data_IF_608190796110
#
_entry.id   IF_608190796110
#
_cell.length_a   1.000
_cell.length_b   1.000
_cell.length_c   1.000
_cell.angle_alpha   90.00
_cell.angle_beta   90.00
_cell.angle_gamma   90.00
#
_symmetry.space_group_name_H-M   'P 1'
#
loop_
_entity.id
_entity.type
_entity.pdbx_description
1 polymer ?
#
# COMPACT_ATOMS: atom_id res chain seq x y z
N UNK A 1 -43.67 -104.80 -9.04
CA UNK A 1 -44.33 -103.39 -9.05
C UNK A 1 -43.26 -102.79 -7.51
N UNK A 2 -43.18 -103.48 -6.25
CA UNK A 2 -42.60 -102.97 -5.27
C UNK A 2 -41.23 -102.48 -5.59
N UNK A 3 -40.18 -103.83 -6.19
CA UNK A 3 -38.59 -103.41 -6.83
C UNK A 3 -38.49 -101.97 -7.82
N UNK A 4 -39.39 -101.25 -8.57
CA UNK A 4 -39.54 -100.83 -9.22
C UNK A 4 -39.35 -99.07 -8.78
N UNK A 5 -40.81 -99.33 -7.90
CA UNK A 5 -40.90 -98.29 -6.44
C UNK A 5 -40.08 -97.58 -5.89
N UNK A 6 -39.38 -98.65 -5.27
CA UNK A 6 -37.88 -98.58 -4.34
C UNK A 6 -36.75 -97.80 -5.11
N UNK A 7 -36.70 -98.46 -6.29
CA UNK A 7 -35.46 -98.12 -7.59
C UNK A 7 -36.16 -96.28 -7.40
N UNK A 8 -37.71 -95.92 -7.91
CA UNK A 8 -37.89 -94.56 -8.35
C UNK A 8 -37.86 -93.76 -6.94
N UNK A 9 -38.16 -94.50 -6.08
CA UNK A 9 -37.65 -93.65 -4.81
C UNK A 9 -35.95 -92.94 -4.47
N UNK A 10 -35.31 -94.41 -4.31
CA UNK A 10 -33.94 -94.02 -4.26
C UNK A 10 -33.51 -92.74 -5.43
N UNK A 11 -33.86 -93.19 -6.36
CA UNK A 11 -33.45 -91.98 -7.69
C UNK A 11 -34.19 -90.11 -7.24
N UNK A 12 -34.81 -91.08 -6.90
CA UNK A 12 -35.61 -89.82 -6.25
C UNK A 12 -35.17 -89.03 -5.04
N UNK A 13 -34.78 -89.64 -4.10
CA UNK A 13 -33.76 -89.18 -2.94
C UNK A 13 -32.69 -88.71 -3.34
N UNK A 14 -31.57 -89.58 -4.30
CA UNK A 14 -30.58 -89.02 -4.80
C UNK A 14 -30.89 -88.10 -5.79
N UNK A 15 -31.73 -87.97 -6.43
CA UNK A 15 -31.67 -86.02 -7.01
C UNK A 15 -32.33 -85.24 -6.02
N UNK A 16 -32.83 -85.41 -5.23
CA UNK A 16 -33.46 -84.08 -4.37
C UNK A 16 -31.84 -84.14 -3.23
N UNK A 17 -31.39 -85.20 -2.75
CA UNK A 17 -29.88 -84.20 -2.39
C UNK A 17 -28.89 -83.66 -3.31
N UNK A 18 -28.43 -83.99 -4.35
CA UNK A 18 -27.98 -83.28 -5.60
C UNK A 18 -28.19 -81.78 -5.84
N UNK A 19 -30.02 -81.62 -5.77
CA UNK A 19 -30.60 -80.19 -5.90
C UNK A 19 -30.37 -79.78 -4.62
N UNK A 20 -30.15 -79.96 -3.58
CA UNK A 20 -29.66 -79.52 -2.45
C UNK A 20 -28.42 -79.26 -2.26
N UNK A 21 -27.63 -79.98 -2.47
CA UNK A 21 -25.73 -79.27 -3.13
C UNK A 21 -25.95 -78.39 -4.21
N UNK A 22 -26.60 -78.33 -4.86
CA UNK A 22 -26.47 -77.61 -6.07
C UNK A 22 -26.86 -75.99 -6.04
N UNK A 23 -28.13 -76.28 -5.14
CA UNK A 23 -28.89 -75.10 -3.88
C UNK A 23 -27.82 -74.53 -2.97
N UNK A 24 -26.85 -74.95 -2.19
CA UNK A 24 -26.14 -74.59 -1.52
C UNK A 24 -25.00 -73.93 -1.99
N UNK A 25 -24.48 -74.35 -2.89
CA UNK A 25 -23.08 -73.97 -4.00
C UNK A 25 -23.53 -72.94 -4.66
N UNK A 26 -24.94 -72.63 -5.50
CA UNK A 26 -25.31 -71.21 -5.83
C UNK A 26 -25.50 -70.23 -4.86
N UNK A 27 -26.02 -70.53 -4.12
CA UNK A 27 -25.42 -69.63 -2.77
C UNK A 27 -24.47 -68.80 -2.25
N UNK A 28 -24.17 -69.76 -2.32
CA UNK A 28 -22.23 -69.28 -1.92
C UNK A 28 -21.53 -68.80 -3.08
N UNK A 29 -21.81 -69.05 -4.10
CA UNK A 29 -21.38 -68.21 -5.16
C UNK A 29 -22.14 -67.12 -5.75
N UNK A 30 -23.56 -66.86 -5.32
CA UNK A 30 -23.88 -65.56 -4.95
C UNK A 30 -23.70 -64.69 -4.13
N UNK A 31 -23.09 -65.54 -2.63
CA UNK A 31 -22.67 -64.22 -1.95
C UNK A 31 -21.31 -64.18 -1.94
N UNK A 32 -19.95 -64.64 -2.86
CA UNK A 32 -18.84 -64.75 -3.23
C UNK A 32 -19.08 -63.34 -4.40
N UNK A 33 -20.12 -63.74 -5.02
CA UNK A 33 -19.99 -62.71 -6.56
C UNK A 33 -20.55 -61.08 -5.60
N UNK A 34 -21.23 -61.04 -5.06
CA UNK A 34 -22.02 -59.92 -3.98
C UNK A 34 -21.01 -59.00 -3.23
N UNK A 35 -19.56 -60.04 -2.41
CA UNK A 35 -18.74 -59.70 -1.87
C UNK A 35 -18.06 -59.03 -2.72
N UNK A 36 -17.20 -59.43 -4.03
CA UNK A 36 -16.48 -59.23 -5.07
C UNK A 36 -17.01 -57.72 -5.78
N UNK A 37 -18.71 -57.93 -6.08
CA UNK A 37 -18.93 -56.50 -6.24
C UNK A 37 -19.25 -55.39 -5.39
N UNK A 38 -18.84 -55.51 -4.16
CA UNK A 38 -18.90 -54.25 -3.36
C UNK A 38 -17.52 -54.21 -2.55
N UNK A 39 -16.23 -54.56 -3.20
CA UNK A 39 -14.85 -54.36 -2.77
C UNK A 39 -14.85 -53.71 -3.98
N UNK A 40 -15.14 -53.99 -5.19
CA UNK A 40 -14.97 -53.24 -6.70
C UNK A 40 -15.74 -52.13 -6.49
N UNK A 41 -16.61 -51.78 -5.80
CA UNK A 41 -17.41 -50.66 -5.86
C UNK A 41 -16.75 -49.25 -4.89
N UNK A 42 -16.28 -50.11 -4.09
CA UNK A 42 -15.36 -49.25 -2.52
C UNK A 42 -14.09 -49.20 -3.60
N UNK A 43 -13.17 -50.07 -4.38
CA UNK A 43 -12.56 -49.71 -5.09
C UNK A 43 -12.73 -48.09 -6.24
N UNK A 44 -14.05 -48.17 -7.27
CA UNK A 44 -13.84 -47.63 -7.72
C UNK A 44 -14.07 -45.80 -6.83
N UNK A 45 -14.96 -45.76 -5.77
CA UNK A 45 -14.76 -44.88 -5.19
C UNK A 45 -13.14 -44.05 -4.53
N UNK A 46 -12.88 -45.09 -3.85
CA UNK A 46 -11.54 -44.53 -3.78
C UNK A 46 -10.68 -43.76 -5.15
N UNK A 47 -10.57 -44.48 -6.39
CA UNK A 47 -10.33 -43.89 -7.62
C UNK A 47 -10.52 -42.78 -7.42
N UNK A 48 -12.03 -42.68 -7.55
CA UNK A 48 -12.37 -41.64 -7.72
C UNK A 48 -12.39 -40.16 -6.86
N UNK A 49 -12.04 -40.49 -5.73
CA UNK A 49 -11.72 -39.63 -4.27
C UNK A 49 -10.23 -38.92 -4.86
N UNK A 50 -9.11 -39.99 -5.40
CA UNK A 50 -7.75 -39.87 -5.09
C UNK A 50 -7.48 -39.37 -6.48
N UNK A 51 -8.37 -39.20 -7.23
CA UNK A 51 -8.38 -38.25 -8.59
C UNK A 51 -8.78 -36.75 -8.59
N UNK A 52 -9.56 -36.77 -7.57
CA UNK A 52 -10.40 -35.74 -7.57
C UNK A 52 -9.12 -34.41 -6.35
N UNK A 53 -8.28 -35.63 -5.63
CA UNK A 53 -7.29 -34.99 -4.66
C UNK A 53 -6.12 -34.75 -5.22
N UNK A 54 -5.73 -35.57 -6.54
CA UNK A 54 -4.91 -35.15 -7.51
C UNK A 54 -4.91 -33.92 -8.37
N UNK A 55 -6.06 -34.00 -8.69
CA UNK A 55 -6.66 -32.51 -9.29
C UNK A 55 -5.88 -31.38 -8.25
N UNK A 56 -6.40 -31.13 -7.37
CA UNK A 56 -6.32 -29.96 -6.50
C UNK A 56 -5.25 -30.06 -5.78
N UNK A 57 -4.38 -31.11 -6.06
CA UNK A 57 -2.90 -31.13 -5.75
C UNK A 57 -2.45 -30.51 -7.13
N UNK A 58 -2.69 -30.47 -7.93
CA UNK A 58 -2.09 -30.13 -9.33
C UNK A 58 -2.07 -28.46 -9.57
N UNK A 59 -3.75 -28.38 -9.30
CA UNK A 59 -3.90 -26.64 -9.64
C UNK A 59 -3.00 -25.51 -8.23
N UNK A 60 -2.90 -26.19 -6.92
CA UNK A 60 -1.93 -25.88 -6.20
C UNK A 60 -0.19 -25.68 -6.50
N UNK A 61 -0.16 -26.87 -6.93
CA UNK A 61 1.22 -26.98 -7.47
C UNK A 61 1.55 -25.44 -8.87
N UNK A 62 0.57 -25.84 -9.64
CA UNK A 62 0.53 -24.75 -10.58
C UNK A 62 0.40 -23.41 -10.22
N UNK A 63 -0.40 -22.85 -9.11
CA UNK A 63 -0.72 -21.80 -8.34
C UNK A 63 0.87 -21.01 -7.90
N UNK A 64 1.31 -22.00 -7.34
CA UNK A 64 3.01 -22.00 -6.59
C UNK A 64 4.33 -21.49 -7.82
N UNK A 65 4.10 -22.34 -8.77
CA UNK A 65 4.83 -22.28 -9.75
C UNK A 65 4.77 -21.13 -10.61
N UNK A 66 3.20 -20.69 -10.96
CA UNK A 66 3.18 -19.55 -10.79
C UNK A 66 3.79 -17.85 -10.52
N UNK A 67 3.52 -18.76 -9.17
CA UNK A 67 3.98 -17.01 -8.17
C UNK A 67 5.65 -17.64 -7.98
N UNK A 68 6.38 -18.11 -8.42
CA UNK A 68 7.90 -18.15 -7.86
C UNK A 68 8.45 -18.08 -9.34
N UNK A 69 7.77 -17.91 -10.70
CA UNK A 69 8.13 -17.56 -11.90
C UNK A 69 8.06 -15.92 -11.99
N UNK A 70 7.06 -15.36 -11.26
CA UNK A 70 6.49 -14.35 -11.19
C UNK A 70 7.65 -13.37 -10.42
N UNK A 71 8.09 -14.12 -8.99
CA UNK A 71 9.08 -13.61 -8.30
C UNK A 71 10.57 -13.53 -8.99
N UNK A 72 10.92 -14.40 -9.51
CA UNK A 72 11.91 -14.55 -10.14
C UNK A 72 12.32 -13.60 -11.48
N UNK A 73 11.01 -13.45 -11.83
CA UNK A 73 10.99 -12.04 -12.95
C UNK A 73 11.21 -10.41 -12.34
N UNK A 74 10.18 -10.27 -11.00
CA UNK A 74 10.78 -9.10 -10.22
C UNK A 74 12.24 -8.96 -9.77
N UNK A 75 12.49 -10.35 -9.10
CA UNK A 75 14.16 -10.14 -9.10
C UNK A 75 15.23 -10.08 -10.10
N UNK A 76 14.75 -10.29 -11.08
CA UNK A 76 15.69 -10.31 -12.16
C UNK A 76 15.35 -8.44 -13.20
N UNK A 77 14.19 -8.23 -13.24
CA UNK A 77 13.64 -6.24 -13.06
C UNK A 77 14.78 -5.70 -11.86
N UNK A 78 15.12 -6.06 -10.79
CA UNK A 78 15.53 -5.15 -9.66
C UNK A 78 14.49 -4.70 -8.80
N UNK A 79 12.77 -5.27 -8.94
CA UNK A 79 12.02 -5.02 -8.49
C UNK A 79 11.25 -6.30 -7.43
N UNK A 80 12.56 -6.61 -6.91
CA UNK A 80 12.27 -7.28 -5.23
C UNK A 80 13.99 -7.48 -4.74
N UNK A 81 13.89 -7.91 -3.43
CA UNK A 81 15.10 -8.11 -2.65
C UNK A 81 14.77 -9.80 -1.90
N UNK A 82 16.07 -10.07 -2.03
CA UNK A 82 16.35 -11.63 -0.84
C UNK A 82 17.07 -10.75 0.36
N UNK A 83 16.55 -11.46 1.52
CA UNK A 83 16.85 -11.19 2.94
C UNK A 83 17.39 -12.79 3.24
N UNK A 84 18.67 -12.83 3.71
CA UNK A 84 19.30 -14.11 4.40
C UNK A 84 19.08 -14.10 5.78
N UNK A 85 17.77 -13.45 6.22
CA UNK A 85 17.17 -13.65 7.19
C UNK A 85 15.48 -13.18 7.22
N UNK A 86 14.91 -14.35 8.35
CA UNK A 86 13.46 -13.63 8.14
C UNK A 86 12.83 -12.11 8.39
N UNK A 87 12.68 -11.50 7.49
CA UNK A 87 11.81 -10.24 7.76
C UNK A 87 10.22 -9.95 7.77
N UNK A 88 10.11 -9.90 9.00
CA UNK A 88 8.43 -9.53 8.99
C UNK A 88 8.39 -8.47 9.56
N UNK A 89 7.42 -7.64 8.98
CA UNK A 89 7.06 -6.41 9.35
C UNK A 89 5.93 -6.31 10.10
N UNK A 90 5.98 -5.66 10.94
CA UNK A 90 4.90 -5.22 12.20
C UNK A 90 4.83 -3.83 12.57
N UNK A 91 3.16 -3.56 13.15
CA UNK A 91 3.12 -2.72 12.78
C UNK A 91 3.89 -2.00 14.80
N UNK A 92 4.02 -0.96 15.06
CA UNK A 92 4.51 -1.03 16.97
C UNK A 92 3.80 0.13 16.85
N UNK A 93 3.50 0.30 18.24
CA UNK A 93 3.28 1.76 19.43
C UNK A 93 4.57 1.92 19.60
N UNK A 94 4.35 3.57 19.43
CA UNK A 94 6.03 3.78 19.45
C UNK A 94 6.21 4.67 20.78
N UNK A 95 7.11 4.69 21.50
CA UNK A 95 6.75 5.04 23.02
C UNK A 95 7.30 4.39 24.16
N UNK A 96 7.00 3.96 25.16
CA UNK A 96 7.85 3.24 26.76
C UNK A 96 6.51 4.24 27.53
N UNK A 97 5.96 3.27 28.73
CA UNK A 97 4.99 4.12 29.56
C UNK A 97 5.57 5.06 30.08
N UNK A 98 4.76 6.09 30.22
CA UNK A 98 4.74 7.66 30.42
C UNK A 98 6.25 8.11 29.62
N UNK A 99 6.18 7.75 28.62
CA UNK A 99 7.62 8.49 27.72
C UNK A 99 6.45 8.58 26.19
N UNK A 100 6.31 9.33 25.39
CA UNK A 100 5.33 9.23 23.77
C UNK A 100 6.21 10.84 23.57
N UNK A 101 7.46 10.47 22.74
CA UNK A 101 8.51 11.26 22.19
C UNK A 101 7.74 11.97 21.56
N UNK A 102 7.17 10.76 20.22
CA UNK A 102 6.44 11.59 18.80
C UNK A 102 5.68 12.30 18.98
N UNK A 103 4.11 12.16 20.55
CA UNK A 103 3.16 12.25 20.72
C UNK A 103 3.36 13.85 21.37
N UNK A 104 4.71 14.03 21.92
CA UNK A 104 4.82 14.82 22.75
C UNK A 104 5.34 16.42 21.58
N UNK A 105 6.21 15.59 20.41
CA UNK A 105 6.83 16.59 19.43
C UNK A 105 5.44 16.88 18.90
N UNK A 106 4.92 16.21 18.58
CA UNK A 106 3.48 16.77 17.41
C UNK A 106 2.74 17.66 18.14
N UNK A 107 2.29 17.09 19.60
CA UNK A 107 1.36 18.74 20.42
C UNK A 107 2.22 19.66 21.03
N UNK A 108 3.92 19.57 20.70
CA UNK A 108 4.48 20.82 20.83
C UNK A 108 4.39 21.97 19.69
N UNK A 109 4.16 21.16 18.96
CA UNK A 109 3.97 21.26 17.27
C UNK A 109 2.24 22.57 17.06
N UNK A 110 1.35 22.31 17.67
CA UNK A 110 -0.16 22.39 17.64
C UNK A 110 -0.26 23.33 17.65
N UNK A 111 0.03 24.76 18.51
CA UNK A 111 0.03 25.82 18.37
C UNK A 111 0.47 26.79 17.02
N UNK A 112 1.18 26.20 16.38
CA UNK A 112 2.20 26.67 15.52
C UNK A 112 1.45 26.02 13.83
N UNK A 113 0.35 24.76 14.07
CA UNK A 113 -0.08 24.53 13.08
C UNK A 113 -1.14 25.05 12.88
N UNK A 114 -2.06 25.42 14.32
CA UNK A 114 -3.07 26.02 14.25
C UNK A 114 -3.50 26.92 13.56
N UNK A 115 -2.23 28.04 13.90
CA UNK A 115 -1.59 29.13 13.16
C UNK A 115 -1.39 29.26 11.41
N UNK A 116 -0.54 28.24 11.09
CA UNK A 116 -0.60 27.93 9.90
C UNK A 116 -1.86 27.82 9.43
N UNK A 117 -3.24 26.96 9.61
CA UNK A 117 -4.19 26.31 9.84
C UNK A 117 -5.23 27.29 9.38
N UNK A 118 -5.04 28.51 9.96
CA UNK A 118 -5.95 30.10 10.02
C UNK A 118 -5.73 30.38 8.92
N UNK A 119 -3.73 30.81 8.32
CA UNK A 119 -3.98 31.03 7.27
C UNK A 119 -3.82 30.76 6.02
N UNK A 120 -3.90 29.84 5.98
CA UNK A 120 -4.27 28.77 4.62
C UNK A 120 -5.45 28.83 4.54
N UNK A 121 -6.66 28.71 5.52
CA UNK A 121 -8.17 28.81 5.11
C UNK A 121 -8.77 29.52 4.58
N UNK A 122 -8.40 30.93 4.19
CA UNK A 122 -8.98 31.78 3.03
C UNK A 122 -8.62 31.56 1.61
N UNK A 123 -7.55 30.72 1.23
CA UNK A 123 -6.99 30.02 -0.08
C UNK A 123 -7.90 29.39 -0.29
N UNK A 124 -8.79 28.42 0.69
CA UNK A 124 -9.13 27.01 0.17
C UNK A 124 -10.95 27.52 -0.46
N UNK A 125 -11.16 28.52 -0.54
CA UNK A 125 -12.65 28.41 -1.38
C UNK A 125 -12.63 28.00 -2.60
N UNK A 126 -11.64 27.93 -3.32
CA UNK A 126 -11.73 27.52 -5.08
C UNK A 126 -11.74 25.82 -5.06
N UNK A 127 -11.16 25.55 -3.93
CA UNK A 127 -11.04 23.75 -3.55
C UNK A 127 -12.95 23.21 -3.95
N UNK A 128 -14.18 24.13 -3.36
CA UNK A 128 -15.11 23.92 -4.22
C UNK A 128 -15.40 23.58 -5.16
N UNK A 129 -14.70 23.76 -6.07
CA UNK A 129 -14.95 23.24 -7.88
C UNK A 129 -13.98 22.39 -8.23
N UNK A 130 -13.20 21.38 -6.87
CA UNK A 130 -12.50 20.10 -7.31
C UNK A 130 -13.92 18.87 -7.16
N UNK A 131 -14.02 18.23 -8.64
CA UNK A 131 -14.52 16.84 -8.20
C UNK A 131 -14.53 16.28 -7.27
N UNK A 132 -15.85 15.16 -7.71
CA UNK A 132 -15.19 13.98 -6.71
C UNK A 132 -14.69 12.89 -7.37
N UNK A 133 -15.32 13.01 -8.64
CA UNK A 133 -14.04 11.84 -9.37
C UNK A 133 -13.70 12.20 -10.32
N UNK A 134 -12.79 11.76 -11.22
CA UNK A 134 -12.49 11.84 -12.61
C UNK A 134 -13.25 12.97 -13.94
N UNK A 135 -12.66 13.84 -13.74
CA UNK A 135 -13.43 14.52 -14.95
C UNK A 135 -12.43 15.19 -16.19
N UNK A 136 -11.41 15.50 -15.70
CA UNK A 136 -10.15 15.83 -16.40
C UNK A 136 -8.89 15.81 -16.33
N UNK A 137 -8.21 14.86 -17.07
CA UNK A 137 -7.00 13.99 -16.50
C UNK A 137 -5.69 15.34 -16.04
N UNK A 138 -6.48 16.14 -16.24
CA UNK A 138 -5.33 17.32 -16.22
C UNK A 138 -5.48 17.95 -14.46
N UNK A 139 -6.79 17.95 -14.24
CA UNK A 139 -7.41 18.22 -12.77
C UNK A 139 -7.46 17.45 -12.09
N UNK A 140 -7.14 18.25 -10.50
CA UNK A 140 -7.35 17.30 -9.82
C UNK A 140 -8.41 16.76 -9.47
N UNK A 141 -8.86 15.82 -8.52
CA UNK A 141 -10.28 15.54 -7.52
C UNK A 141 -10.44 14.41 -6.84
N UNK A 142 -11.36 14.34 -5.54
CA UNK A 142 -11.04 14.02 -4.31
C UNK A 142 -10.76 12.47 -4.27
N UNK A 143 -11.53 11.69 -5.09
CA UNK A 143 -11.55 10.06 -4.98
C UNK A 143 -10.19 9.73 -5.34
N UNK A 144 -9.09 10.45 -5.82
CA UNK A 144 -8.07 9.59 -6.33
C UNK A 144 -7.54 8.75 -5.26
N UNK A 145 -6.28 7.76 -5.70
CA UNK A 145 -5.95 6.86 -5.05
C UNK A 145 -4.97 6.69 -4.44
N UNK A 146 -4.12 8.27 -4.33
CA UNK A 146 -2.57 8.08 -3.94
C UNK A 146 -2.29 9.61 -3.52
N UNK A 147 -3.04 10.85 -3.72
CA UNK A 147 -2.98 11.84 -2.95
C UNK A 147 -4.33 12.06 -1.66
N UNK A 148 -4.46 11.50 -0.28
CA UNK A 148 -5.31 11.99 0.32
C UNK A 148 -6.04 13.15 0.36
N UNK A 149 -6.93 13.81 0.65
CA UNK A 149 -7.89 14.76 0.66
C UNK A 149 -7.36 15.42 1.84
N UNK A 150 -6.87 15.64 2.69
CA UNK A 150 -6.27 16.51 3.95
C UNK A 150 -4.70 17.04 3.27
N UNK A 151 -4.17 16.01 2.34
CA UNK A 151 -3.12 16.57 1.57
C UNK A 151 -3.16 17.08 0.73
N UNK A 152 -3.89 16.96 -0.35
CA UNK A 152 -4.24 17.90 -1.33
C UNK A 152 -4.60 19.49 -1.30
N UNK A 153 -5.97 19.55 -0.04
CA UNK A 153 -6.36 20.35 0.55
C UNK A 153 -4.95 21.46 0.86
N UNK A 154 -4.38 20.90 1.92
CA UNK A 154 -3.19 21.69 2.50
C UNK A 154 -1.91 22.06 2.12
N UNK A 155 -1.57 20.91 0.57
CA UNK A 155 -1.00 21.31 -0.30
C UNK A 155 -1.34 22.93 -1.18
N UNK A 156 -2.21 22.54 -1.59
CA UNK A 156 -3.07 23.74 -2.46
C UNK A 156 -2.84 25.07 -1.33
N UNK A 157 -3.11 25.04 -0.31
CA UNK A 157 -3.41 25.75 0.66
C UNK A 157 -1.83 26.73 1.17
N UNK A 158 -0.79 25.59 1.11
CA UNK A 158 0.90 25.93 1.48
C UNK A 158 1.45 26.39 0.45
N UNK A 159 1.07 26.32 -0.60
CA UNK A 159 1.44 26.80 -2.18
C UNK A 159 0.40 28.09 -2.27
N UNK A 160 -0.59 28.41 -2.24
CA UNK A 160 -1.47 29.50 -1.83
C UNK A 160 -1.30 30.96 -1.08
N UNK A 161 -0.49 29.90 0.21
CA UNK A 161 -0.49 31.63 1.25
C UNK A 161 1.10 31.36 1.20
N UNK A 162 2.14 30.75 1.57
CA UNK A 162 3.42 30.82 0.94
C UNK A 162 3.92 31.78 -0.21
N UNK A 163 3.46 31.39 -1.35
CA UNK A 163 3.37 31.93 -2.83
C UNK A 163 5.48 31.89 -3.04
N UNK A 164 5.59 30.72 -3.21
CA UNK A 164 6.72 30.11 -3.82
C UNK A 164 7.18 30.39 -4.89
N UNK A 165 8.25 31.24 -5.38
CA UNK A 165 8.80 31.35 -6.79
C UNK A 165 9.08 29.94 -7.58
N UNK A 166 9.40 28.98 -6.71
CA UNK A 166 9.43 27.60 -7.21
C UNK A 166 9.25 26.44 -6.39
N UNK A 167 8.60 25.88 -6.91
CA UNK A 167 7.89 24.41 -6.14
C UNK A 167 8.60 23.00 -7.12
N UNK A 168 9.74 22.65 -6.51
CA UNK A 168 9.93 21.16 -7.05
C UNK A 168 9.36 19.80 -6.27
N UNK A 169 9.05 19.08 -6.72
CA UNK A 169 8.87 17.44 -6.51
C UNK A 169 9.53 16.89 -7.09
N UNK A 170 9.69 15.77 -6.19
CA UNK A 170 10.00 14.01 -6.54
C UNK A 170 9.17 13.26 -6.30
N UNK A 171 8.69 12.58 -7.60
CA UNK A 171 7.98 11.68 -7.57
C UNK A 171 6.35 12.74 -7.71
N UNK A 172 5.83 13.09 -8.70
CA UNK A 172 5.02 13.88 -9.89
C UNK A 172 3.98 13.00 -10.08
N UNK A 173 2.28 13.89 -9.80
CA UNK A 173 0.88 12.79 -10.08
C UNK A 173 -0.23 13.92 -9.52
N UNK A 174 -0.66 13.45 -8.55
CA UNK A 174 -1.51 14.50 -8.35
C UNK A 174 -1.67 15.84 -7.35
N UNK A 175 -0.66 15.74 -6.90
CA UNK A 175 -0.01 16.70 -5.90
C UNK A 175 0.28 18.11 -7.00
N UNK A 176 1.31 17.38 -8.11
CA UNK A 176 1.32 18.53 -9.24
C UNK A 176 -0.23 19.43 -9.93
N UNK A 177 -1.45 18.41 -9.71
CA UNK A 177 -2.56 18.68 -10.13
C UNK A 177 -2.88 20.18 -9.06
N UNK A 178 -3.01 20.00 -7.75
CA UNK A 178 -3.05 20.74 -6.67
C UNK A 178 -2.29 22.01 -6.96
N UNK A 179 -1.48 21.61 -7.04
CA UNK A 179 -0.12 22.85 -7.10
C UNK A 179 -0.56 23.82 -8.15
N UNK A 180 -0.56 22.80 -9.56
CA UNK A 180 -1.19 23.65 -10.71
C UNK A 180 -2.35 24.34 -10.57
N UNK A 181 -3.47 23.66 -9.86
CA UNK A 181 -4.65 24.39 -9.44
C UNK A 181 -4.47 25.84 -8.70
N UNK A 182 -3.48 25.62 -7.33
CA UNK A 182 -3.16 26.73 -6.62
C UNK A 182 -2.62 27.87 -7.52
N UNK A 183 -1.43 28.03 -8.34
CA UNK A 183 -0.87 28.49 -9.17
C UNK A 183 -2.07 29.25 -9.59
N UNK A 184 -2.88 28.67 -10.63
CA UNK A 184 -4.07 29.45 -11.29
C UNK A 184 -5.01 30.06 -10.53
N UNK A 185 -5.53 29.61 -9.61
CA UNK A 185 -6.41 30.00 -8.96
C UNK A 185 -6.05 31.60 -8.05
N UNK A 186 -5.11 31.31 -7.65
CA UNK A 186 -4.66 32.68 -6.89
C UNK A 186 -3.43 33.61 -7.85
N UNK A 187 -3.19 33.40 -9.38
CA UNK A 187 -2.61 34.56 -9.91
C UNK A 187 -0.74 34.41 -9.33
N UNK A 188 -0.35 33.15 -9.31
CA UNK A 188 1.00 33.10 -8.77
C UNK A 188 1.83 32.51 -9.77
N UNK A 189 3.27 33.37 -9.70
CA UNK A 189 4.41 33.48 -11.10
C UNK A 189 4.97 32.51 -10.54
N UNK A 190 4.86 31.64 -9.13
CA UNK A 190 5.54 29.82 -9.17
C UNK A 190 5.75 29.12 -10.39
N UNK A 191 6.86 28.72 -10.35
CA UNK A 191 7.45 27.35 -11.41
C UNK A 191 7.20 26.11 -10.56
N UNK A 192 6.95 25.13 -11.57
CA UNK A 192 7.06 23.74 -10.89
C UNK A 192 7.76 23.25 -12.12
N UNK A 193 8.73 22.42 -10.85
CA UNK A 193 9.56 21.61 -11.34
C UNK A 193 9.46 20.11 -11.08
N UNK A 194 9.77 19.18 -12.04
CA UNK A 194 8.84 17.66 -11.97
C UNK A 194 10.42 16.86 -11.93
N UNK A 195 11.07 15.94 -10.56
CA UNK A 195 11.69 14.72 -10.84
C UNK A 195 10.89 13.38 -10.77
N UNK A 196 11.06 13.09 -11.69
CA UNK A 196 10.11 11.72 -11.89
C UNK A 196 10.41 10.95 -13.06
N UNK A 197 11.25 9.75 -13.00
CA UNK A 197 11.71 9.12 -14.19
C UNK A 197 10.26 8.49 -15.03
N UNK A 198 9.44 8.41 -14.00
CA UNK A 198 7.82 7.31 -14.47
C UNK A 198 6.56 8.30 -13.55
N UNK A 199 6.41 8.94 -13.87
CA UNK A 199 4.75 9.75 -13.40
C UNK A 199 3.91 9.01 -13.07
N UNK A 200 2.97 8.73 -12.38
CA UNK A 200 1.62 8.24 -12.18
C UNK A 200 0.21 8.67 -12.91
N UNK A 201 0.58 9.61 -13.02
CA UNK A 201 -0.40 10.57 -13.71
C UNK A 201 0.32 11.45 -15.17
N UNK A 202 -0.44 11.78 -16.24
CA UNK A 202 -0.04 12.90 -17.00
C UNK A 202 0.10 14.04 -16.59
N UNK A 203 1.03 14.42 -15.95
CA UNK A 203 1.49 15.64 -15.67
C UNK A 203 2.26 17.31 -16.40
N UNK A 204 2.99 16.16 -16.73
CA UNK A 204 4.17 17.13 -17.87
C UNK A 204 3.79 18.52 -18.48
N UNK A 205 2.32 18.39 -18.60
CA UNK A 205 1.94 19.80 -19.69
C UNK A 205 1.46 20.47 -18.04
N UNK A 206 1.79 20.03 -16.95
CA UNK A 206 1.48 21.04 -15.64
C UNK A 206 2.44 21.42 -15.21
N UNK A 207 3.55 21.08 -15.45
CA UNK A 207 5.38 21.56 -15.21
C UNK A 207 5.51 22.44 -16.30
N UNK A 208 6.40 23.05 -15.85
CA UNK A 208 7.48 23.92 -15.87
C UNK A 208 8.98 23.45 -16.32
N UNK A 209 9.20 22.63 -15.90
CA UNK A 209 10.23 21.74 -16.12
C UNK A 209 10.22 20.40 -15.69
N UNK A 210 10.61 19.43 -16.49
CA UNK A 210 10.58 18.25 -16.03
C UNK A 210 12.17 17.38 -16.40
N UNK A 211 11.99 16.77 -15.24
CA UNK A 211 13.54 16.13 -15.30
C UNK A 211 13.08 14.50 -15.32
N UNK A 212 13.41 13.71 -16.28
CA UNK A 212 12.83 11.57 -16.28
C UNK A 212 14.19 10.96 -15.79
N UNK A 213 14.26 11.21 -14.70
CA UNK A 213 15.52 10.43 -14.50
C UNK A 213 15.09 10.15 -12.94
N UNK A 214 15.70 9.14 -12.27
CA UNK A 214 16.10 8.43 -10.64
C UNK A 214 16.36 9.39 -10.04
N UNK A 215 15.81 9.87 -9.30
CA UNK A 215 15.86 10.82 -8.33
C UNK A 215 17.44 10.56 -7.77
N UNK A 216 18.07 9.87 -7.56
CA UNK A 216 19.38 9.05 -6.85
C UNK A 216 20.38 9.46 -7.95
N UNK A 217 20.10 9.10 -9.28
CA UNK A 217 21.05 9.52 -10.70
C UNK A 217 20.58 11.13 -10.98
N UNK A 218 20.16 12.19 -10.66
CA UNK A 218 20.13 13.46 -10.85
C UNK A 218 21.83 14.17 -10.32
N UNK A 219 22.11 14.80 -11.36
CA UNK A 219 23.05 16.16 -10.55
C UNK A 219 22.21 17.10 -9.55
N UNK A 220 22.53 16.69 -8.03
CA UNK A 220 21.64 17.28 -7.03
C UNK A 220 21.68 19.19 -6.91
N UNK A 221 22.95 19.44 -7.84
CA UNK A 221 22.84 21.00 -7.84
C UNK A 221 21.89 21.50 -8.49
N UNK A 222 20.62 20.90 -8.88
CA UNK A 222 19.07 21.22 -9.34
C UNK A 222 18.61 21.86 -7.94
N UNK A 223 18.98 21.67 -6.88
CA UNK A 223 17.85 21.66 -5.56
C UNK A 223 18.87 23.08 -5.15
N UNK A 224 20.49 23.35 -5.37
CA UNK A 224 20.59 24.39 -5.14
C UNK A 224 19.72 26.07 -5.59
N UNK A 225 18.70 26.09 -6.60
CA UNK A 225 18.11 26.89 -6.43
C UNK A 225 16.54 27.12 -6.03
N UNK A 226 16.56 26.20 -4.92
CA UNK A 226 15.41 26.65 -3.91
C UNK A 226 16.23 27.73 -2.86
N UNK A 227 15.33 28.44 -2.77
CA UNK A 227 15.95 29.39 -1.42
C UNK A 227 14.68 29.36 -0.61
N UNK A 228 14.48 30.88 0.18
CA UNK A 228 13.64 30.80 1.40
C UNK A 228 12.66 30.96 0.79
N UNK A 229 12.17 30.62 1.50
CA UNK A 229 10.33 30.55 0.91
C UNK A 229 9.81 29.88 -0.40
N UNK A 230 10.90 28.78 -0.87
CA UNK A 230 10.21 28.04 -2.10
C UNK A 230 9.93 26.65 -1.23
N UNK A 231 9.47 25.96 -2.05
CA UNK A 231 8.84 25.11 -1.61
C UNK A 231 9.45 23.42 -2.37
N UNK A 232 9.68 22.00 -1.52
CA UNK A 232 10.51 20.52 -2.28
C UNK A 232 9.63 20.11 -1.22
N UNK A 233 8.38 19.07 -2.45
CA UNK A 233 8.21 17.86 -1.74
C UNK A 233 8.51 16.92 -2.67
N UNK A 234 8.47 15.61 -1.29
CA UNK A 234 9.15 14.10 -1.62
C UNK A 234 7.97 13.47 -1.77
N UNK A 235 7.62 12.97 -2.73
CA UNK A 235 6.74 11.72 -2.75
C UNK A 235 7.10 10.25 -3.63
N UNK A 236 8.18 9.75 -2.99
CA UNK A 236 9.19 8.86 -3.51
C UNK A 236 8.63 7.94 -3.35
N UNK A 237 9.67 6.86 -3.62
CA UNK A 237 10.10 5.21 -3.13
C UNK A 237 9.12 4.76 -1.86
N UNK A 238 9.47 5.59 -0.92
CA UNK A 238 9.02 5.08 0.79
C UNK A 238 10.49 4.05 1.25
N UNK A 239 11.30 3.76 0.16
CA UNK A 239 11.79 2.67 0.55
C UNK A 239 13.62 3.22 0.59
N UNK A 240 13.75 2.86 2.12
CA UNK A 240 15.63 3.02 2.81
C UNK A 240 16.27 2.15 2.15
N UNK A 241 16.86 1.45 0.49
CA UNK A 241 17.22 0.60 0.50
C UNK A 241 19.08 1.74 0.21
N UNK A 242 19.67 0.92 -0.17
CA UNK A 242 21.38 1.33 -0.47
C UNK A 242 20.72 2.19 -2.05
N UNK A 243 21.51 3.39 -1.46
CA UNK A 243 21.81 4.78 -2.44
C UNK A 243 20.22 5.06 -2.61
N UNK A 244 19.30 4.54 -2.62
CA UNK A 244 17.55 4.32 -2.64
C UNK A 244 17.54 6.25 -2.84
N UNK A 245 16.62 6.40 -3.71
CA UNK A 245 15.76 8.04 -3.57
C UNK A 245 16.01 8.83 -1.94
N UNK A 246 14.79 7.60 -1.12
CA UNK A 246 14.66 8.14 0.03
C UNK A 246 16.48 8.23 1.08
N UNK A 247 17.28 6.91 1.01
CA UNK A 247 18.63 7.50 0.98
C UNK A 247 19.46 8.80 0.55
N UNK A 248 19.01 9.37 -0.26
CA UNK A 248 19.81 10.20 -1.09
C UNK A 248 19.40 11.44 -0.51
N UNK A 249 17.34 11.08 -0.15
CA UNK A 249 17.23 12.27 0.15
C UNK A 249 17.81 13.45 1.52
N UNK A 250 17.95 11.96 2.95
CA UNK A 250 18.23 12.15 4.40
C UNK A 250 19.85 12.84 3.73
N UNK A 251 20.12 12.17 3.01
CA UNK A 251 22.03 11.61 3.43
C UNK A 251 22.69 12.94 2.43
N UNK A 252 21.67 13.32 1.14
CA UNK A 252 22.72 14.37 0.48
C UNK A 252 22.16 15.82 0.16
N UNK A 253 20.38 15.89 -0.03
CA UNK A 253 19.76 16.70 -0.09
C UNK A 253 19.59 17.57 1.15
N UNK A 254 18.45 16.79 2.18
CA UNK A 254 18.36 17.13 3.30
C UNK A 254 19.28 18.33 4.52
N UNK A 255 20.63 17.78 4.13
CA UNK A 255 21.46 18.67 5.04
C UNK A 255 22.50 19.58 4.59
N UNK A 256 21.62 19.95 2.80
CA UNK A 256 22.40 21.02 1.89
C UNK A 256 21.30 21.90 1.89
N UNK A 257 19.84 21.72 2.07
CA UNK A 257 18.84 22.69 2.11
C UNK A 257 18.88 23.74 2.65
N UNK A 258 18.57 24.92 1.75
CA UNK A 258 19.23 26.69 2.05
C UNK A 258 17.60 26.39 3.61
N UNK A 259 17.89 27.65 4.21
CA UNK A 259 17.53 28.12 5.32
C UNK A 259 15.91 28.68 4.80
N UNK A 260 15.19 28.43 5.60
CA UNK A 260 13.92 28.69 5.09
C UNK A 260 13.19 28.16 4.00
N UNK A 261 13.49 27.32 2.78
CA UNK A 261 12.84 26.25 2.37
C UNK A 261 12.13 25.50 3.13
N UNK A 262 10.75 25.52 2.68
CA UNK A 262 9.60 24.84 3.22
C UNK A 262 9.84 23.00 2.48
N UNK A 263 9.77 21.86 3.15
CA UNK A 263 9.59 20.99 2.37
C UNK A 263 8.81 20.34 3.21
N UNK A 264 8.48 19.15 2.12
CA UNK A 264 7.17 17.87 2.72
C UNK A 264 7.64 16.72 2.72
N UNK A 265 7.69 15.56 3.22
CA UNK A 265 7.54 14.03 2.86
C UNK A 265 6.24 13.40 2.84
N UNK A 266 6.34 12.57 1.70
CA UNK A 266 4.66 12.12 1.79
C UNK A 266 4.50 10.62 2.84
N UNK A 267 3.58 10.25 2.89
CA UNK A 267 3.28 9.04 3.48
C UNK A 267 4.19 8.43 4.85
N UNK A 268 3.91 9.87 5.45
CA UNK A 268 4.22 10.05 6.94
C UNK A 268 3.05 9.81 8.14
N UNK A 269 2.94 9.17 9.35
CA UNK A 269 2.13 8.73 9.88
C UNK A 269 2.40 9.11 11.29
N UNK A 270 3.40 9.69 11.38
CA UNK A 270 3.95 10.45 12.77
C UNK A 270 2.75 11.52 13.50
N UNK A 271 2.69 10.48 14.93
CA UNK A 271 2.82 10.15 15.59
C UNK A 271 2.65 8.01 16.18
N UNK A 272 2.02 7.94 15.05
CA UNK A 272 1.56 6.48 14.81
C UNK A 272 2.86 5.66 13.81
N UNK A 273 2.63 4.38 13.69
CA UNK A 273 3.32 3.53 12.43
C UNK A 273 2.58 3.54 11.66
N UNK A 274 3.29 3.03 10.37
CA UNK A 274 2.48 2.60 8.99
C UNK A 274 1.17 1.87 9.23
N UNK A 275 0.53 1.59 8.68
CA UNK A 275 -1.43 1.03 8.65
C UNK A 275 -0.25 -0.98 8.25
N UNK A 276 -0.85 -1.62 8.94
CA UNK A 276 -0.47 -2.64 9.18
C UNK A 276 -1.13 -3.43 7.53
N UNK A 277 -2.04 -3.05 6.84
CA UNK A 277 -2.13 -3.43 5.63
C UNK A 277 -1.07 -2.80 4.20
N UNK A 278 -0.21 -2.14 5.01
CA UNK A 278 0.84 -1.50 4.04
C UNK A 278 2.57 -2.06 4.24
N UNK A 279 2.28 -3.06 5.27
CA UNK A 279 3.35 -3.99 5.98
C UNK A 279 4.61 -4.32 4.92
N UNK A 280 3.62 -5.35 2.92
CA UNK A 280 4.06 -5.73 2.34
C UNK A 280 4.72 -4.67 1.16
N UNK A 281 4.76 -3.20 1.40
CA UNK A 281 5.23 -2.22 0.64
C UNK A 281 6.40 -1.77 1.53
N UNK A 282 6.95 -2.54 2.71
CA UNK A 282 8.54 -2.38 3.16
C UNK A 282 8.57 -0.71 2.87
N UNK A 283 7.83 -0.26 3.46
CA UNK A 283 8.13 1.56 3.34
C UNK A 283 8.58 1.84 4.66
N UNK A 284 10.13 2.54 4.71
CA UNK A 284 10.82 2.68 5.77
C UNK A 284 10.96 3.98 5.92
N UNK A 285 11.14 4.85 5.10
CA UNK A 285 10.86 6.43 4.76
C UNK A 285 10.64 7.42 6.13
N UNK A 286 9.68 7.26 7.21
CA UNK A 286 9.46 7.09 7.83
C UNK A 286 9.82 7.28 9.70
N UNK A 287 10.74 6.19 9.27
CA UNK A 287 11.81 6.03 10.53
C UNK A 287 13.20 6.94 10.30
N UNK A 288 13.34 6.98 9.14
CA UNK A 288 14.62 7.74 8.74
C UNK A 288 13.96 9.39 9.57
N UNK A 289 13.09 9.87 9.16
CA UNK A 289 12.63 11.06 10.19
C UNK A 289 12.27 10.77 10.98
N UNK A 290 11.57 10.38 11.37
CA UNK A 290 11.58 10.22 13.15
C UNK A 290 13.17 10.01 13.61
N UNK A 291 13.70 9.66 13.28
CA UNK A 291 15.23 9.33 13.47
C UNK A 291 16.13 10.89 13.14
N UNK A 292 15.78 11.61 12.41
CA UNK A 292 16.14 12.87 12.06
C UNK A 292 15.54 13.41 13.49
N UNK A 293 13.97 13.66 13.12
CA UNK A 293 13.27 13.97 14.36
C UNK A 293 13.33 14.07 16.20
N UNK A 294 14.32 13.05 16.31
CA UNK A 294 14.86 12.19 17.76
C UNK A 294 16.38 13.44 17.54
N UNK A 295 17.04 13.25 16.71
CA UNK A 295 18.11 13.93 16.73
C UNK A 295 18.40 15.44 16.82
N UNK A 296 16.83 15.84 17.12
CA UNK A 296 16.37 17.27 17.10
C UNK A 296 16.48 18.03 15.79
N UNK A 297 16.26 17.44 14.54
CA UNK A 297 16.32 17.77 13.55
C UNK A 297 16.54 18.81 12.54
N UNK A 298 17.91 18.91 13.12
CA UNK A 298 19.15 20.09 12.83
C UNK A 298 18.24 21.72 13.32
N UNK A 299 17.49 21.80 14.11
CA UNK A 299 16.61 23.34 14.78
C UNK A 299 15.29 22.95 13.39
N UNK A 300 15.39 21.89 12.55
CA UNK A 300 14.19 22.33 11.86
C UNK A 300 12.45 22.94 12.57
N UNK A 301 11.60 23.71 11.51
CA UNK A 301 10.44 23.64 12.24
C UNK A 301 9.72 22.56 11.84
N UNK A 302 8.99 21.91 12.42
CA UNK A 302 7.69 21.12 12.30
C UNK A 302 6.61 21.89 12.17
N UNK A 303 6.07 22.06 10.84
CA UNK A 303 4.72 22.80 10.32
C UNK A 303 3.10 22.18 10.51
N UNK A 304 3.60 21.21 10.00
CA UNK A 304 2.24 20.24 9.71
C UNK A 304 2.56 18.97 9.50
N UNK A 305 1.51 18.19 10.27
CA UNK A 305 1.56 16.64 10.30
C UNK A 305 -0.07 16.34 9.62
N UNK A 306 -0.26 16.20 8.73
CA UNK A 306 -1.69 15.76 8.20
C UNK A 306 -2.15 14.34 8.97
N UNK A 307 -1.25 13.48 9.47
CA UNK A 307 -1.75 12.56 9.94
C UNK A 307 -2.03 12.48 11.08
N UNK A 308 -1.51 13.46 11.96
CA UNK A 308 -1.87 13.95 13.21
C UNK A 308 -2.79 14.87 13.08
N UNK A 309 -3.16 16.35 12.40
CA UNK A 309 -3.99 16.83 11.89
C UNK A 309 -5.41 15.83 11.77
N UNK A 310 -5.84 15.04 10.98
CA UNK A 310 -6.94 14.24 10.84
C UNK A 310 -7.32 13.48 12.07
N UNK A 311 -6.11 13.22 13.22
CA UNK A 311 -6.23 12.59 14.53
C UNK A 311 -6.65 13.65 15.99
N UNK A 312 -6.69 14.81 15.30
CA UNK A 312 -6.69 16.05 16.09
C UNK A 312 -8.04 16.62 15.87
N UNK A 313 -9.13 16.73 16.75
CA UNK A 313 -10.46 17.51 15.84
C UNK A 313 -9.85 18.68 16.96
N UNK A 314 -9.51 19.28 17.55
CA UNK A 314 -8.90 20.49 17.75
C UNK A 314 -7.84 21.41 17.10
N UNK A 315 -7.23 20.68 16.09
CA UNK A 315 -6.44 20.97 14.79
C UNK A 315 -7.55 21.69 13.49
N UNK A 316 -8.57 20.07 13.46
CA UNK A 316 -9.24 20.18 12.81
C UNK A 316 -10.34 21.02 12.58
N UNK A 317 -10.71 21.53 13.90
CA UNK A 317 -11.40 22.69 13.62
C UNK A 317 -11.06 24.50 13.12
N UNK A 318 -9.86 24.23 13.00
CA UNK A 318 -8.87 25.72 12.38
C UNK A 318 -9.08 25.29 10.99
N UNK A 319 -9.34 24.17 10.38
CA UNK A 319 -9.49 24.19 9.07
C UNK A 319 -10.66 23.69 8.85
N UNK A 320 -11.64 23.12 8.68
CA UNK A 320 -12.69 22.29 8.79
C UNK A 320 -14.00 23.95 8.04
N UNK A 321 -13.87 24.81 8.63
CA UNK A 321 -14.73 25.74 8.15
C UNK A 321 -14.71 26.05 6.95
N UNK A 322 -13.44 25.96 6.00
CA UNK A 322 -12.81 26.72 4.76
C UNK A 322 -12.43 25.73 4.12
N UNK A 323 -12.80 24.47 4.49
CA UNK A 323 -12.33 23.13 3.29
C UNK A 323 -14.16 22.99 2.99
N UNK A 324 -14.41 22.34 1.20
CA UNK A 324 -15.28 22.39 1.13
C UNK A 324 -15.83 21.03 1.60
N UNK A 325 -17.36 20.59 1.02
CA UNK A 325 -17.63 19.86 1.63
C UNK A 325 -17.06 18.40 0.48
N UNK A 326 -16.40 16.88 1.56
CA UNK A 326 -15.62 16.44 1.17
C UNK A 326 -15.83 14.99 1.03
N UNK A 327 -16.69 14.23 0.11
CA UNK A 327 -17.53 12.81 0.73
C UNK A 327 -16.23 11.68 0.39
N UNK A 328 -15.45 12.08 0.83
CA UNK A 328 -14.04 11.05 1.06
C UNK A 328 -13.18 11.10 2.61
N UNK A 329 -13.18 10.27 3.32
CA UNK A 329 -12.42 10.15 4.57
C UNK A 329 -11.36 11.55 4.45
N UNK A 330 -10.97 12.58 5.74
CA UNK A 330 -10.17 13.06 5.80
C UNK A 330 -9.00 12.76 6.55
N UNK A 331 -8.52 12.08 5.42
CA UNK A 331 -7.18 12.03 5.97
C UNK A 331 -5.72 12.35 5.19
N UNK A 332 -4.65 12.23 5.65
CA UNK A 332 -3.56 12.69 5.41
C UNK A 332 -2.13 11.50 5.46
N UNK A 333 -1.00 11.95 5.43
CA UNK A 333 0.33 11.51 5.46
C UNK A 333 1.19 12.58 4.85
N UNK A 334 1.02 13.76 4.44
CA UNK A 334 1.87 14.56 4.73
C UNK A 334 2.51 14.86 5.46
N UNK A 335 3.66 15.31 6.00
CA UNK A 335 4.61 16.36 6.45
C UNK A 335 5.73 17.12 6.42
N UNK A 336 5.63 18.39 6.79
CA UNK A 336 5.94 19.18 6.63
C UNK A 336 6.41 19.89 7.79
N UNK A 337 8.19 20.52 7.14
CA UNK A 337 9.14 21.16 7.84
C UNK A 337 9.29 22.63 7.07
N UNK A 338 10.43 23.58 7.59
CA UNK A 338 10.81 24.71 7.49
C UNK A 338 12.47 24.17 7.66
N UNK A 339 13.59 24.58 7.19
CA UNK A 339 14.65 24.21 7.11
C UNK A 339 15.21 25.46 8.16
N UNK A 340 15.90 25.29 8.86
CA UNK A 340 16.44 26.60 9.95
C UNK A 340 17.77 27.07 9.51
N UNK A 341 17.95 28.20 10.20
CA UNK A 341 18.85 28.91 9.68
C UNK A 341 20.20 28.32 10.92
N UNK A 342 21.40 28.41 10.33
CA UNK A 342 22.69 28.25 10.87
C UNK A 342 22.08 29.11 11.92
N UNK A 343 22.54 28.95 13.44
CA UNK A 343 22.23 29.39 14.43
C UNK A 343 23.62 30.21 14.61
N UNK A 344 24.30 30.98 13.88
CA UNK A 344 25.58 31.75 13.54
C UNK A 344 25.70 32.02 15.40
#
# INVERSE_FOLDING_TARGET
MRAQLDRTRGRLQETRARLKETRSSLAAVRTELRAAREERDRGRRSIERLTIDLGATHETLDHFMRLDRQQQARLAEGRGALFDYPVVPRPRTFGRPGKDFFGDLMAASDDRTAALLRDIGPSLAPLSQVPHDETDPSLPFWSNPWLPPLDGATLYGLVATLRPSLYMEVGSGFSTKFVRMAIRDHGLDTRIVSIDPQPRAEVDALCDEVVRSPYEDIDLDVLDRLGPGDMLFVDNSHRSFTNSDVTVFFTETLPYLRPGVVYGVHDIFVPHDYPEEWNDRFYAEQYLLMSYLAGGAGGDEVLLGTHHLASSPHLLEHLLPSLPRIDTPLVGGGFWLRRAGDES
#
